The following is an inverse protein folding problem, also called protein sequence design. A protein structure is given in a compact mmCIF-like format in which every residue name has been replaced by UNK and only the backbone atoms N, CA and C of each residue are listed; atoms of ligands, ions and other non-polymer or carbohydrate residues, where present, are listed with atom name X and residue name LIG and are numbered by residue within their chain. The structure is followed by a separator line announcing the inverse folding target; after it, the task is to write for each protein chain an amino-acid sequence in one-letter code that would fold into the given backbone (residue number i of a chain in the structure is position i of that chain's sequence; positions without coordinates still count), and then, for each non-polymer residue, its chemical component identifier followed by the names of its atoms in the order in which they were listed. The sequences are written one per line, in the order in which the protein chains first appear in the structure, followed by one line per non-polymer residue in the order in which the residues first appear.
data_IF_729281541291
#
_entry.id   IF_729281541291
#
_cell.length_a   1.000
_cell.length_b   1.000
_cell.length_c   1.000
_cell.angle_alpha   90.00
_cell.angle_beta   90.00
_cell.angle_gamma   90.00
#
_symmetry.space_group_name_H-M   'P 1'
#
loop_
_entity.id
_entity.type
_entity.pdbx_description
1 polymer ?
#
# COMPACT_ATOMS: atom_id res chain seq x y z
N UNK A 1 -5.47 -16.27 11.16
CA UNK A 1 -4.18 -16.66 10.79
C UNK A 1 -3.49 -16.07 9.66
N UNK A 2 -3.76 -16.23 8.48
CA UNK A 2 -3.17 -15.85 7.16
C UNK A 2 -3.07 -13.88 7.34
N UNK A 3 -3.80 -13.46 7.88
CA UNK A 3 -3.55 -11.49 7.97
C UNK A 3 -2.87 -11.52 9.10
N UNK A 4 -2.37 -11.85 10.40
CA UNK A 4 -1.30 -11.84 11.22
C UNK A 4 0.15 -11.87 10.46
N UNK A 5 -0.38 -13.49 9.80
CA UNK A 5 1.24 -13.46 9.17
C UNK A 5 1.52 -12.84 7.92
N UNK A 6 0.66 -12.35 7.37
CA UNK A 6 0.99 -11.40 6.53
C UNK A 6 1.25 -9.89 7.06
N UNK A 7 0.55 -9.55 8.25
CA UNK A 7 0.96 -8.14 9.31
C UNK A 7 2.30 -8.31 9.49
N UNK A 8 2.65 -9.68 10.33
CA UNK A 8 4.02 -9.52 10.70
C UNK A 8 4.72 -9.80 9.88
N UNK A 9 4.62 -10.21 8.85
CA UNK A 9 5.52 -10.28 7.29
C UNK A 9 5.71 -8.97 7.14
N UNK A 10 4.89 -8.01 6.80
CA UNK A 10 5.28 -6.24 6.68
C UNK A 10 5.82 -5.65 7.86
N UNK A 11 5.60 -6.05 9.08
CA UNK A 11 6.54 -5.61 10.01
C UNK A 11 7.73 -6.01 10.10
N UNK A 12 8.24 -7.04 9.99
CA UNK A 12 9.62 -7.75 9.58
C UNK A 12 9.90 -7.19 8.41
N UNK A 13 9.65 -7.05 6.73
CA UNK A 13 10.39 -6.07 6.26
C UNK A 13 10.32 -4.75 6.38
N UNK A 14 9.73 -3.97 7.07
CA UNK A 14 9.65 -2.58 7.65
C UNK A 14 11.13 -2.23 8.32
N UNK A 15 11.37 -3.58 9.00
CA UNK A 15 12.55 -3.33 10.08
C UNK A 15 13.16 -3.77 9.37
N UNK A 16 13.64 -5.05 9.11
CA UNK A 16 14.80 -5.10 7.99
C UNK A 16 14.84 -4.40 7.02
N UNK A 17 14.17 -3.12 6.11
CA UNK A 17 14.44 -2.03 5.46
C UNK A 17 15.06 -0.86 6.19
N UNK A 18 14.46 -0.53 7.52
CA UNK A 18 15.16 0.33 8.31
C UNK A 18 16.60 -0.09 9.17
N UNK A 19 17.21 -0.69 9.37
CA UNK A 19 18.24 -1.94 9.32
C UNK A 19 19.08 -1.85 8.04
N UNK A 20 18.95 -2.04 7.24
CA UNK A 20 19.81 -2.53 6.25
C UNK A 20 19.84 -1.84 4.48
N UNK A 21 18.47 -1.03 4.68
CA UNK A 21 17.86 0.02 3.47
C UNK A 21 19.41 0.58 3.14
N UNK A 22 19.69 1.36 3.43
CA UNK A 22 20.55 2.33 2.83
C UNK A 22 21.70 1.48 2.45
N UNK A 23 22.77 0.62 3.30
CA UNK A 23 23.51 0.40 3.40
C UNK A 23 23.51 -0.52 1.62
N UNK A 24 22.29 -1.11 1.87
CA UNK A 24 21.79 -2.07 0.64
C UNK A 24 21.39 -0.91 -0.50
N UNK A 25 20.89 0.00 -0.57
CA UNK A 25 20.81 1.03 -1.73
C UNK A 25 21.95 1.55 -2.53
N UNK A 26 23.43 1.70 -1.47
CA UNK A 26 24.13 2.34 -2.00
C UNK A 26 25.26 1.17 -2.63
N UNK A 27 24.97 -0.13 -1.80
CA UNK A 27 25.36 -1.06 -2.78
C UNK A 27 24.81 -1.92 -3.99
N UNK A 28 23.56 -1.50 -4.54
CA UNK A 28 22.98 -1.69 -5.34
C UNK A 28 22.26 -0.75 -6.30
N UNK A 29 22.59 0.53 -6.52
CA UNK A 29 22.26 1.65 -7.36
C UNK A 29 23.89 1.79 -7.89
N UNK A 30 24.77 1.94 -7.50
CA UNK A 30 26.13 2.12 -7.71
C UNK A 30 26.02 3.75 -8.07
N UNK A 31 25.43 4.31 -7.66
CA UNK A 31 25.16 6.29 -7.80
C UNK A 31 24.57 6.95 -6.57
N UNK A 32 25.91 7.12 -6.10
CA UNK A 32 25.85 7.43 -5.27
C UNK A 32 24.38 9.27 -5.04
N UNK A 33 24.66 9.89 -5.75
CA UNK A 33 23.70 10.76 -5.89
C UNK A 33 22.23 10.26 -5.89
N UNK A 34 21.81 9.36 -6.03
CA UNK A 34 20.70 8.67 -6.60
C UNK A 34 20.56 8.52 -4.98
N UNK A 35 21.02 7.91 -4.06
CA UNK A 35 20.54 7.09 -2.80
C UNK A 35 20.00 7.96 -2.05
N UNK A 36 19.99 9.10 -1.23
CA UNK A 36 19.52 10.04 -0.63
C UNK A 36 17.83 9.92 -1.13
N UNK A 37 18.09 10.25 -2.56
CA UNK A 37 16.72 10.24 -2.96
C UNK A 37 15.73 9.36 -2.83
N UNK A 38 16.04 7.85 -3.31
CA UNK A 38 15.83 6.60 -3.38
C UNK A 38 15.14 6.47 -2.16
N UNK A 39 16.53 6.37 -0.73
CA UNK A 39 15.94 6.28 0.64
C UNK A 39 14.80 7.23 1.07
N UNK A 40 15.07 8.39 0.78
CA UNK A 40 13.33 8.70 1.10
C UNK A 40 12.18 8.44 0.11
N UNK A 41 12.00 7.91 -0.89
CA UNK A 41 11.07 7.84 -1.55
C UNK A 41 10.70 5.64 -0.57
N UNK A 42 11.63 5.20 -0.58
CA UNK A 42 11.72 4.17 0.19
C UNK A 42 10.52 4.31 1.62
N UNK A 43 11.53 5.21 2.32
CA UNK A 43 10.76 4.99 3.87
C UNK A 43 9.62 5.63 3.79
N UNK A 44 9.12 6.28 2.60
CA UNK A 44 7.51 6.67 2.45
C UNK A 44 6.85 5.47 2.31
N UNK A 45 7.26 4.51 1.18
CA UNK A 45 6.73 3.42 0.53
C UNK A 45 6.99 2.47 1.74
N UNK A 46 7.43 2.43 2.48
CA UNK A 46 7.79 1.25 3.28
C UNK A 46 6.50 1.07 4.17
N UNK A 47 5.78 2.45 4.57
CA UNK A 47 4.32 2.21 5.32
C UNK A 47 3.03 2.33 4.11
N UNK A 48 3.43 2.82 2.92
CA UNK A 48 2.79 2.05 1.41
C UNK A 48 2.50 0.57 1.57
N UNK A 49 3.35 -0.25 1.40
CA UNK A 49 3.35 -1.89 1.57
C UNK A 49 2.83 -2.50 2.73
N UNK A 50 3.42 -1.76 3.78
CA UNK A 50 3.06 -2.36 5.15
C UNK A 50 0.63 -2.42 5.00
N UNK A 51 0.38 -1.38 4.82
CA UNK A 51 -1.15 -1.24 4.09
C UNK A 51 -1.24 -1.96 3.26
N UNK A 52 -0.59 -1.79 2.32
CA UNK A 52 -0.74 -2.60 0.73
C UNK A 52 -0.90 -4.13 1.07
N UNK A 53 -0.54 -5.22 1.76
CA UNK A 53 -0.47 -6.30 2.07
C UNK A 53 -1.38 -6.99 2.16
N UNK A 54 -2.78 -6.08 2.91
CA UNK A 54 -3.96 -6.57 3.84
C UNK A 54 -5.13 -6.24 2.34
N UNK A 55 -4.71 -5.91 1.29
CA UNK A 55 -6.00 -5.67 0.27
C UNK A 55 -5.92 -7.05 -0.67
N UNK A 56 -4.68 -7.80 -0.94
CA UNK A 56 -5.49 -9.07 -1.70
C UNK A 56 -6.07 -10.16 -1.10
N UNK A 57 -5.87 -10.17 0.13
CA UNK A 57 -6.61 -10.62 0.80
C UNK A 57 -8.04 -10.09 0.94
N UNK A 58 -8.24 -8.97 1.31
CA UNK A 58 -10.35 -8.96 1.26
C UNK A 58 -10.34 -8.78 -0.01
N UNK A 59 -10.00 -9.01 -1.58
CA UNK A 59 -9.77 -8.92 -2.50
C UNK A 59 -10.51 -10.43 -2.62
N UNK A 60 -9.64 -11.02 -2.33
CA UNK A 60 -9.98 -12.69 -2.50
C UNK A 60 -10.77 -13.20 -1.74
N UNK A 61 -11.56 -12.51 -0.49
CA UNK A 61 -12.73 -13.12 -0.03
C UNK A 61 -13.85 -12.25 -0.88
N UNK A 62 -14.11 -11.20 -1.27
CA UNK A 62 -14.67 -10.41 -1.89
C UNK A 62 -15.01 -11.52 -3.17
N UNK A 63 -14.20 -11.84 -3.96
CA UNK A 63 -13.64 -12.84 -5.14
C UNK A 63 -14.76 -14.01 -5.07
N UNK A 64 -14.26 -14.34 -4.08
CA UNK A 64 -14.26 -16.18 -3.79
C UNK A 64 -15.96 -15.73 -3.57
N UNK A 65 -16.64 -14.67 -3.05
CA UNK A 65 -17.83 -14.47 -2.50
C UNK A 65 -18.90 -14.19 -3.64
N UNK A 66 -18.05 -14.43 -4.75
CA UNK A 66 -18.76 -13.99 -6.11
C UNK A 66 -19.39 -12.15 -6.25
N UNK A 67 -18.58 -11.68 -5.04
CA UNK A 67 -18.22 -10.06 -5.40
C UNK A 67 -17.22 -9.49 -6.01
N UNK A 68 -16.52 -9.72 -7.29
CA UNK A 68 -15.38 -9.49 -8.21
C UNK A 68 -15.56 -7.82 -8.70
N UNK A 69 -16.82 -7.33 -8.31
CA UNK A 69 -17.73 -5.82 -8.74
C UNK A 69 -16.84 -5.04 -7.59
N UNK A 70 -16.96 -5.53 -6.19
CA UNK A 70 -16.87 -4.41 -5.23
C UNK A 70 -14.88 -4.15 -5.46
N UNK A 71 -14.06 -5.67 -5.37
CA UNK A 71 -12.87 -5.51 -5.60
C UNK A 71 -12.69 -4.38 -6.88
N UNK A 72 -13.03 -4.39 -8.32
CA UNK A 72 -12.96 -3.59 -8.87
C UNK A 72 -13.09 -1.84 -8.79
N UNK A 73 -14.12 -1.74 -7.87
CA UNK A 73 -14.39 -0.70 -7.96
C UNK A 73 -13.65 -0.11 -6.59
N UNK A 74 -13.24 -0.54 -5.60
CA UNK A 74 -11.85 -0.02 -4.27
C UNK A 74 -10.90 -0.02 -5.50
N UNK A 75 -10.42 -0.86 -6.04
CA UNK A 75 -8.82 -0.74 -7.13
C UNK A 75 -9.27 0.89 -8.34
N UNK A 76 -10.63 1.05 -8.62
CA UNK A 76 -10.54 2.29 -9.92
C UNK A 76 -10.79 3.44 -8.58
N UNK A 77 -11.31 3.16 -7.32
CA UNK A 77 -11.68 4.67 -6.26
C UNK A 77 -10.30 4.49 -5.71
N UNK A 78 -9.24 3.74 -5.51
CA UNK A 78 -7.74 4.03 -4.98
C UNK A 78 -7.31 4.17 -6.05
N UNK A 79 -7.32 4.03 -7.23
CA UNK A 79 -5.92 4.89 -8.29
C UNK A 79 -6.64 6.43 -8.28
N UNK A 80 -8.26 6.44 -8.21
CA UNK A 80 -8.45 7.94 -8.60
C UNK A 80 -8.04 9.03 -8.05
N UNK A 81 -8.44 8.40 -6.46
CA UNK A 81 -7.51 8.97 -5.64
C UNK A 81 -6.27 9.49 -5.50
N UNK A 82 -5.39 8.20 -6.20
CA UNK A 82 -4.39 8.26 -6.12
C UNK A 82 -3.90 9.81 -7.40
N UNK A 83 -4.09 9.41 -8.47
CA UNK A 83 -4.27 10.67 -9.61
C UNK A 83 -4.51 11.86 -8.86
N UNK A 84 -5.44 12.42 -8.26
CA UNK A 84 -6.26 13.55 -8.27
C UNK A 84 -5.06 14.02 -7.05
N UNK A 85 -4.63 13.38 -6.24
CA UNK A 85 -3.85 13.50 -4.90
C UNK A 85 -2.55 13.98 -5.69
N UNK A 86 -2.28 13.24 -6.43
CA UNK A 86 -1.03 13.60 -7.34
C UNK A 86 -0.82 14.51 -7.98
N UNK A 87 -1.97 14.61 -8.68
CA UNK A 87 -1.64 16.23 -9.01
C UNK A 87 -2.00 17.36 -8.45
N UNK A 88 -2.34 17.45 -7.28
CA UNK A 88 -2.80 18.44 -6.22
C UNK A 88 -1.66 18.78 -5.79
N UNK A 89 -0.76 17.68 -5.28
CA UNK A 89 0.38 17.58 -4.48
C UNK A 89 1.68 18.08 -5.23
N UNK A 90 1.51 17.78 -6.36
CA UNK A 90 2.91 17.65 -7.39
C UNK A 90 3.41 19.36 -7.18
N UNK A 91 2.71 20.41 -7.46
CA UNK A 91 3.34 21.69 -7.00
C UNK A 91 3.94 21.99 -5.68
N UNK A 92 3.65 20.83 -4.90
CA UNK A 92 3.92 21.23 -3.74
C UNK A 92 5.21 20.33 -3.23
N UNK A 93 5.11 18.95 -3.86
CA UNK A 93 6.25 17.94 -3.11
C UNK A 93 6.76 17.31 -4.82
N UNK A 94 6.23 17.61 -5.86
CA UNK A 94 7.30 17.45 -6.98
C UNK A 94 7.28 15.92 -7.46
N UNK A 95 8.38 15.51 -7.25
CA UNK A 95 8.38 14.00 -7.64
C UNK A 95 8.31 12.71 -5.99
N UNK A 96 7.77 13.46 -5.20
CA UNK A 96 7.49 12.83 -3.97
C UNK A 96 5.85 12.43 -3.96
N UNK A 97 5.33 13.46 -4.74
CA UNK A 97 3.93 13.96 -4.73
C UNK A 97 3.02 12.57 -5.30
N UNK A 98 3.78 11.11 -6.51
CA UNK A 98 3.51 10.37 -6.54
C UNK A 98 3.28 9.23 -4.99
N UNK A 99 4.17 9.42 -4.41
CA UNK A 99 4.31 8.46 -3.13
C UNK A 99 3.38 8.72 -2.09
N UNK A 100 3.46 10.13 -1.81
CA UNK A 100 2.67 10.68 -0.90
C UNK A 100 0.98 10.56 -1.62
N UNK A 101 0.85 10.94 -2.31
CA UNK A 101 -1.20 10.47 -3.22
C UNK A 101 -0.95 8.89 -2.82
N UNK A 102 -0.18 7.99 -3.34
CA UNK A 102 -0.19 6.30 -2.80
C UNK A 102 -0.73 6.14 -1.96
N UNK A 103 0.06 6.36 -0.77
CA UNK A 103 0.37 6.32 0.63
C UNK A 103 -1.02 6.62 1.37
N UNK A 104 -1.48 7.78 0.79
CA UNK A 104 -3.12 8.58 1.63
C UNK A 104 -4.45 7.63 0.84
N UNK A 105 -4.33 7.60 -0.33
CA UNK A 105 -4.81 6.43 -1.56
C UNK A 105 -5.40 5.23 -0.49
N UNK A 106 -4.34 4.88 -0.10
CA UNK A 106 -4.66 3.29 0.44
C UNK A 106 -4.99 3.05 1.71
N UNK A 107 -4.53 4.37 2.73
CA UNK A 107 -4.42 4.43 3.92
C UNK A 107 -6.16 5.19 3.98
N UNK A 108 -7.03 5.69 3.15
CA UNK A 108 -8.09 5.64 3.12
C UNK A 108 -9.20 4.40 2.23
N UNK A 109 -8.66 3.97 1.32
CA UNK A 109 -9.32 2.95 0.78
C UNK A 109 -9.06 1.34 1.32
N UNK A 110 -7.81 1.07 1.67
CA UNK A 110 -7.88 -0.48 2.23
C UNK A 110 -8.90 -0.67 3.86
N UNK A 111 -8.74 0.25 4.23
CA UNK A 111 -9.71 0.21 5.54
C UNK A 111 -11.34 -0.38 5.03
N UNK A 112 -11.59 0.57 4.43
CA UNK A 112 -12.67 0.47 3.44
C UNK A 112 -12.99 -0.69 3.24
N UNK A 113 -12.25 -1.15 2.12
CA UNK A 113 -12.20 -2.62 1.70
C UNK A 113 -12.05 -3.54 2.60
N UNK A 114 -11.50 -3.46 3.51
CA UNK A 114 -11.00 -4.56 4.56
C UNK A 114 -12.35 -4.54 5.45
N UNK A 115 -13.55 -3.69 5.68
CA UNK A 115 -14.86 -3.39 6.49
C UNK A 115 -15.97 -3.95 5.44
N UNK A 116 -15.65 -3.92 3.65
CA UNK A 116 -16.97 -4.70 2.73
C UNK A 116 -16.53 -6.24 2.96
N UNK A 117 -15.13 -6.66 3.16
CA UNK A 117 -14.94 -7.99 3.02
C UNK A 117 -15.07 -8.68 4.25
N UNK A 118 -15.50 -8.13 5.58
CA UNK A 118 -15.72 -8.50 7.13
C UNK A 118 -17.30 -8.64 6.74
N UNK A 119 -18.30 -7.52 6.35
CA UNK A 119 -19.23 -7.57 5.97
C UNK A 119 -19.83 -8.99 4.58
N UNK A 120 -19.51 -8.82 4.14
CA UNK A 120 -19.90 -10.13 3.09
C UNK A 120 -19.73 -11.89 3.47
N UNK A 121 -18.63 -11.72 4.66
CA UNK A 121 -18.66 -12.76 5.52
C UNK A 121 -19.74 -13.19 6.54
N UNK A 122 -19.65 -12.06 7.30
CA UNK A 122 -21.10 -12.15 8.28
C UNK A 122 -21.98 -12.43 7.37
N UNK A 123 -22.44 -12.05 6.56
CA UNK A 123 -23.81 -12.10 5.73
C UNK A 123 -23.91 -13.53 5.46
N UNK A 124 -22.78 -14.09 4.42
CA UNK A 124 -22.56 -15.88 4.36
C UNK A 124 -22.83 -16.78 5.19
N UNK A 125 -22.25 -16.17 6.49
CA UNK A 125 -22.53 -17.42 7.78
C UNK A 125 -23.76 -17.50 8.63
N UNK A 126 -24.77 -16.40 7.83
CA UNK A 126 -25.94 -15.95 8.37
C UNK A 126 -27.00 -16.97 7.61
#
# INVERSE_FOLDING_TARGET
MLQLGLFALALLGIGLYQLVGLPFLSWWLHAPELVPLVHTILQILVWYFAILILSPLASSILDGHGRPGLTAIFTLGTATIEIVLALVLFPHYGLLAPVYAALVAIILTTPALLFAAERVMVKSNS
#
